data_IF_786854177084
#
_entry.id   IF_786854177084
#
_cell.length_a   1.000
_cell.length_b   1.000
_cell.length_c   1.000
_cell.angle_alpha   90.00
_cell.angle_beta   90.00
_cell.angle_gamma   90.00
#
_symmetry.space_group_name_H-M   'P 1'
#
loop_
_entity.id
_entity.type
_entity.pdbx_description
1 polymer ?
#
# COMPACT_ATOMS: atom_id res chain seq x y z
N UNK A 1 18.49 28.16 19.55
CA UNK A 1 17.36 26.40 18.62
C UNK A 1 17.84 25.69 18.87
N UNK A 2 18.95 25.51 18.66
CA UNK A 2 20.22 24.04 19.07
C UNK A 2 19.74 23.55 20.26
N UNK A 3 19.45 23.61 21.33
CA UNK A 3 19.45 24.06 22.78
C UNK A 3 17.77 22.79 23.37
N UNK A 4 16.97 23.80 22.50
CA UNK A 4 15.51 23.47 22.98
C UNK A 4 15.72 22.12 21.77
N UNK A 5 15.87 22.05 20.87
CA UNK A 5 15.94 20.50 20.06
C UNK A 5 16.66 19.24 20.36
N UNK A 6 17.86 19.55 21.54
CA UNK A 6 18.31 18.68 22.00
C UNK A 6 17.28 18.01 23.28
N UNK A 7 16.63 19.02 24.04
CA UNK A 7 15.93 19.26 25.65
C UNK A 7 14.88 18.03 25.08
N UNK A 8 13.80 18.57 23.62
CA UNK A 8 12.98 17.83 23.27
C UNK A 8 13.49 16.27 22.81
N UNK A 9 13.94 16.30 22.13
CA UNK A 9 14.80 15.05 21.41
C UNK A 9 15.41 14.00 22.46
N UNK A 10 15.08 14.12 23.80
CA UNK A 10 15.37 13.65 24.94
C UNK A 10 14.27 13.37 25.64
N UNK A 11 12.91 14.38 25.51
CA UNK A 11 11.81 13.53 25.66
C UNK A 11 11.21 12.34 25.00
N UNK A 12 11.02 12.42 23.52
CA UNK A 12 10.93 11.82 22.48
C UNK A 12 11.65 10.38 22.74
N UNK A 13 12.66 10.45 23.11
CA UNK A 13 13.69 9.03 23.69
C UNK A 13 13.17 8.76 24.76
N UNK A 14 12.94 9.34 25.83
CA UNK A 14 12.39 9.14 27.30
C UNK A 14 10.77 8.46 26.94
N UNK A 15 9.89 8.76 26.37
CA UNK A 15 8.37 8.80 25.85
C UNK A 15 8.29 6.87 25.07
N UNK A 16 9.38 7.27 24.17
CA UNK A 16 10.06 6.16 23.25
C UNK A 16 10.15 4.59 24.18
N UNK A 17 11.50 5.03 24.90
CA UNK A 17 11.41 4.10 25.50
C UNK A 17 10.83 3.71 27.08
N UNK A 18 9.83 4.18 27.31
CA UNK A 18 8.70 3.86 28.31
C UNK A 18 7.98 2.93 27.60
N UNK A 19 7.18 3.40 26.78
CA UNK A 19 6.49 2.27 25.90
C UNK A 19 7.30 0.96 25.13
N UNK A 20 8.47 1.08 25.36
CA UNK A 20 9.81 -0.27 24.56
C UNK A 20 10.03 -0.91 26.29
N UNK A 21 9.90 -0.47 27.25
CA UNK A 21 10.02 -1.12 28.28
C UNK A 21 9.08 -1.66 29.22
N UNK A 22 7.30 -1.61 28.44
CA UNK A 22 6.47 -1.89 29.13
C UNK A 22 6.29 -3.63 28.71
N UNK A 23 5.64 -4.51 29.11
CA UNK A 23 5.69 -5.94 29.00
C UNK A 23 4.22 -5.80 28.13
N UNK A 24 4.14 -6.78 27.03
CA UNK A 24 2.79 -6.76 26.56
C UNK A 24 1.92 -6.87 27.10
N UNK A 25 1.80 -7.45 28.15
CA UNK A 25 0.07 -7.05 29.01
C UNK A 25 -0.16 -5.80 29.92
N UNK A 26 1.49 -5.11 29.86
CA UNK A 26 1.04 -3.54 30.49
C UNK A 26 0.22 -2.66 28.85
N UNK A 27 0.80 -2.87 27.91
CA UNK A 27 0.66 -2.54 26.51
C UNK A 27 -0.81 -2.28 26.37
N UNK A 28 -1.27 -3.81 26.46
CA UNK A 28 -2.76 -4.31 26.23
C UNK A 28 -3.63 -3.55 27.35
N UNK A 29 -3.43 -3.53 28.22
CA UNK A 29 -4.23 -3.01 29.66
C UNK A 29 -4.73 -1.30 30.01
N UNK A 30 -3.26 -0.69 29.28
CA UNK A 30 -3.74 0.62 28.66
C UNK A 30 -4.43 0.98 27.59
N UNK A 31 -4.36 -0.05 26.60
CA UNK A 31 -5.46 0.53 25.50
C UNK A 31 -6.52 -0.17 25.93
N UNK A 32 -6.85 -0.38 27.39
CA UNK A 32 -8.69 -0.14 27.54
C UNK A 32 -9.54 1.24 28.10
N UNK A 33 -7.88 1.87 27.97
CA UNK A 33 -8.37 3.32 28.57
C UNK A 33 -8.52 4.26 27.37
N UNK A 34 -9.76 5.38 27.31
CA UNK A 34 -9.68 5.95 25.82
C UNK A 34 -8.17 6.89 26.11
N UNK A 35 -7.52 7.25 27.20
CA UNK A 35 -6.23 7.77 27.28
C UNK A 35 -5.10 6.98 27.07
N UNK A 36 -4.83 5.52 26.80
CA UNK A 36 -4.42 5.27 26.16
C UNK A 36 -4.52 4.88 24.82
N UNK A 37 -5.42 5.42 24.16
CA UNK A 37 -5.12 5.55 22.46
C UNK A 37 -5.00 6.71 21.79
N UNK A 38 -5.10 7.92 23.01
CA UNK A 38 -4.13 8.86 22.43
C UNK A 38 -2.71 8.90 22.51
N UNK A 39 -2.33 9.15 20.80
CA UNK A 39 -0.94 9.10 20.60
C UNK A 39 -0.16 10.06 20.99
N UNK A 40 1.01 10.17 21.22
CA UNK A 40 1.67 11.07 22.37
C UNK A 40 1.85 11.76 20.69
N UNK A 41 1.75 13.14 20.77
CA UNK A 41 2.35 14.14 19.66
C UNK A 41 3.36 14.04 19.26
N UNK A 42 4.14 13.72 18.08
CA UNK A 42 5.29 13.76 17.22
C UNK A 42 5.67 14.91 16.72
N UNK A 43 7.14 15.44 17.34
CA UNK A 43 7.70 16.27 16.68
C UNK A 43 7.42 16.41 15.35
N UNK A 44 7.47 17.82 14.59
CA UNK A 44 7.80 17.80 13.47
C UNK A 44 8.70 18.35 12.71
N UNK A 45 9.07 18.70 12.07
CA UNK A 45 10.60 19.15 11.27
C UNK A 45 10.11 20.58 11.24
N UNK A 46 8.84 21.13 10.52
CA UNK A 46 8.53 22.26 9.83
C UNK A 46 7.22 23.46 10.40
N UNK A 47 6.76 22.29 11.41
CA UNK A 47 5.23 23.06 11.74
C UNK A 47 5.45 23.56 13.21
N UNK A 48 4.79 24.80 13.40
CA UNK A 48 4.35 25.27 14.51
C UNK A 48 4.25 24.11 16.17
N UNK A 49 4.59 25.15 16.91
CA UNK A 49 3.67 24.12 18.52
C UNK A 49 2.25 24.35 18.29
N UNK A 50 1.58 23.33 18.00
CA UNK A 50 0.28 23.44 17.73
C UNK A 50 -0.56 23.43 16.32
N UNK A 51 0.17 23.10 15.62
CA UNK A 51 -0.24 22.96 14.24
C UNK A 51 -0.68 21.39 13.62
N UNK A 52 -2.02 21.39 13.58
CA UNK A 52 -2.11 19.98 12.90
C UNK A 52 -1.67 19.14 11.86
N UNK A 53 -0.14 18.55 12.27
CA UNK A 53 0.55 17.67 11.32
C UNK A 53 1.31 16.63 12.45
N UNK A 54 1.46 15.44 11.51
CA UNK A 54 1.92 14.19 12.10
C UNK A 54 3.43 14.03 11.05
N UNK A 55 4.68 12.76 11.79
CA UNK A 55 5.47 12.45 10.79
C UNK A 55 5.27 12.06 9.55
N UNK A 56 4.01 11.33 9.30
CA UNK A 56 4.40 10.99 7.95
C UNK A 56 3.68 12.30 7.25
N UNK A 57 3.60 13.39 7.47
CA UNK A 57 3.05 14.39 6.38
C UNK A 57 4.32 15.05 6.21
N UNK A 58 5.80 14.51 7.17
CA UNK A 58 6.88 15.70 6.90
C UNK A 58 7.77 14.58 5.78
N UNK A 59 8.90 15.58 5.79
CA UNK A 59 9.71 14.92 4.16
C UNK A 59 10.79 13.93 5.34
N UNK A 60 10.61 12.80 4.19
CA UNK A 60 10.96 11.48 4.92
C UNK A 60 12.69 11.56 5.26
N UNK A 61 13.09 11.21 6.88
CA UNK A 61 14.23 11.39 7.17
C UNK A 61 15.66 10.34 6.86
N UNK A 62 16.83 10.77 6.93
CA UNK A 62 17.67 10.50 5.87
C UNK A 62 18.10 8.56 6.14
N UNK A 63 18.18 8.53 7.89
CA UNK A 63 18.03 7.22 7.89
C UNK A 63 16.32 6.24 7.77
N UNK A 64 15.19 6.80 7.20
CA UNK A 64 14.38 5.73 6.34
C UNK A 64 14.05 5.62 4.71
N UNK A 65 15.31 6.94 4.15
CA UNK A 65 15.05 6.53 2.80
C UNK A 65 16.10 5.53 2.71
N UNK A 66 15.65 4.26 2.38
CA UNK A 66 16.37 2.82 2.59
C UNK A 66 16.03 1.77 0.79
N UNK A 67 15.17 2.85 0.09
CA UNK A 67 14.91 2.84 -0.96
C UNK A 67 16.10 2.60 -2.05
N UNK A 68 16.38 1.94 -2.69
CA UNK A 68 17.56 2.55 -3.88
C UNK A 68 16.71 2.12 -5.77
N UNK A 69 17.27 2.49 -6.29
CA UNK A 69 17.68 2.15 -8.05
C UNK A 69 16.70 0.42 -8.39
N UNK A 70 17.30 0.04 -7.22
CA UNK A 70 17.20 -2.03 -7.54
C UNK A 70 15.81 -1.99 -6.77
N UNK A 71 15.83 -1.89 -5.53
CA UNK A 71 14.66 -2.03 -4.89
C UNK A 71 13.63 -1.08 -5.61
N UNK A 72 13.30 -0.18 -6.44
CA UNK A 72 12.46 0.48 -7.38
C UNK A 72 11.87 -0.62 -8.34
N UNK A 73 13.35 -0.80 -9.46
CA UNK A 73 13.13 -1.86 -10.34
C UNK A 73 12.76 -2.99 -9.63
N UNK A 74 13.16 -3.74 -8.38
CA UNK A 74 12.10 -4.92 -8.07
C UNK A 74 10.57 -4.47 -7.56
N UNK A 75 10.11 -3.43 -7.18
CA UNK A 75 9.15 -3.22 -7.09
C UNK A 75 8.25 -3.30 -8.26
N UNK A 76 8.65 -2.55 -9.77
CA UNK A 76 7.98 -2.30 -10.36
C UNK A 76 8.06 -3.84 -11.23
N UNK A 77 8.99 -4.66 -11.32
CA UNK A 77 9.03 -5.84 -12.15
C UNK A 77 8.02 -6.85 -11.10
N UNK A 78 7.72 -6.51 -9.75
CA UNK A 78 6.77 -7.49 -9.22
C UNK A 78 5.39 -6.47 -9.22
N UNK A 79 4.91 -5.59 -9.75
CA UNK A 79 4.08 -4.52 -10.26
C UNK A 79 3.60 -5.33 -11.70
N UNK A 80 4.03 -5.31 -12.59
CA UNK A 80 4.03 -6.14 -14.14
C UNK A 80 3.59 -7.41 -13.86
N UNK A 81 4.19 -8.43 -13.16
CA UNK A 81 3.95 -9.36 -12.50
C UNK A 81 2.11 -10.03 -11.50
N UNK A 82 1.46 -8.69 -12.13
CA UNK A 82 0.20 -9.16 -11.04
C UNK A 82 -0.88 -10.11 -12.26
N UNK A 83 -1.76 -10.43 -11.72
CA UNK A 83 -2.81 -11.36 -12.49
C UNK A 83 -3.63 -10.29 -13.68
N UNK A 84 -3.83 -8.85 -12.95
CA UNK A 84 -4.39 -8.35 -14.06
C UNK A 84 -3.75 -7.84 -14.83
N UNK A 85 -2.53 -7.36 -15.45
CA UNK A 85 -1.34 -7.70 -16.46
C UNK A 85 -1.19 -8.62 -17.66
N UNK A 86 -1.68 -9.56 -16.68
CA UNK A 86 -2.18 -11.06 -17.81
C UNK A 86 -3.47 -10.62 -18.73
N UNK A 87 -4.29 -10.37 -18.01
CA UNK A 87 -5.39 -10.55 -18.64
C UNK A 87 -5.81 -9.21 -19.62
N UNK A 88 -4.68 -8.12 -19.19
CA UNK A 88 -4.87 -7.15 -20.53
C UNK A 88 -4.54 -7.66 -22.08
N UNK A 89 -3.98 -8.07 -21.89
CA UNK A 89 -3.00 -8.78 -23.73
C UNK A 89 -4.27 -9.81 -23.88
N UNK A 90 -4.79 -10.83 -23.13
CA UNK A 90 -5.79 -11.56 -23.63
C UNK A 90 -7.47 -10.87 -23.84
N UNK A 91 -7.75 -10.11 -23.20
CA UNK A 91 -8.47 -9.12 -23.63
C UNK A 91 -8.46 -8.68 -25.06
N UNK A 92 -7.42 -7.98 -25.52
CA UNK A 92 -7.12 -7.82 -26.60
C UNK A 92 -6.89 -8.35 -27.60
N UNK A 93 -7.09 -9.68 -27.91
CA UNK A 93 -6.92 -10.91 -28.61
C UNK A 93 -8.35 -11.15 -28.69
N UNK A 94 -9.06 -11.80 -27.55
CA UNK A 94 -10.70 -11.68 -27.63
C UNK A 94 -11.34 -10.86 -28.39
N UNK A 95 -11.06 -9.86 -28.60
CA UNK A 95 -11.44 -8.68 -29.42
C UNK A 95 -11.11 -8.83 -31.18
N UNK A 96 -10.56 -9.66 -31.58
CA UNK A 96 -10.14 -10.11 -32.70
C UNK A 96 -8.73 -9.97 -32.99
N UNK A 97 -8.06 -8.83 -32.58
CA UNK A 97 -6.66 -8.57 -32.43
C UNK A 97 -5.88 -10.04 -32.72
N UNK A 98 -4.55 -10.04 -33.62
CA UNK A 98 -3.52 -10.94 -33.67
C UNK A 98 -2.76 -10.70 -32.40
N UNK A 99 -2.16 -11.99 -31.61
CA UNK A 99 -1.07 -11.58 -30.83
C UNK A 99 0.27 -10.85 -30.85
N UNK A 100 0.83 -10.34 -32.31
CA UNK A 100 1.68 -9.72 -32.97
C UNK A 100 1.22 -8.17 -32.55
N UNK A 101 -0.43 -7.94 -32.90
CA UNK A 101 -0.69 -6.18 -33.28
C UNK A 101 -0.79 -6.14 -31.17
N UNK A 102 -1.17 -7.04 -30.63
CA UNK A 102 -1.44 -7.07 -29.33
C UNK A 102 -0.43 -6.63 -28.71
N UNK A 103 1.07 -7.25 -28.89
CA UNK A 103 2.12 -6.77 -28.27
C UNK A 103 2.63 -5.32 -28.17
N UNK A 104 2.26 -4.95 -29.84
CA UNK A 104 2.45 -3.69 -30.11
C UNK A 104 1.86 -2.81 -29.52
N UNK A 105 0.63 -2.90 -29.56
CA UNK A 105 -0.67 -2.04 -28.49
C UNK A 105 -0.19 -1.99 -26.89
N UNK A 106 0.36 -2.87 -26.15
CA UNK A 106 0.78 -2.97 -25.09
C UNK A 106 1.63 -1.82 -24.96
N UNK A 107 2.87 -2.38 -25.90
CA UNK A 107 4.34 -1.54 -25.22
C UNK A 107 3.94 -0.22 -25.75
N UNK A 108 3.07 0.17 -26.83
CA UNK A 108 3.21 1.45 -27.01
C UNK A 108 2.11 2.15 -25.92
N UNK A 109 0.72 1.81 -25.89
CA UNK A 109 0.42 1.97 -24.36
C UNK A 109 1.15 2.37 -23.04
N UNK A 110 2.04 1.31 -22.85
CA UNK A 110 3.02 1.50 -21.86
C UNK A 110 4.29 2.99 -21.65
N UNK A 111 4.41 2.53 -23.03
CA UNK A 111 5.29 3.69 -23.17
C UNK A 111 4.84 5.62 -23.03
N UNK A 112 3.79 5.56 -23.66
CA UNK A 112 2.99 6.20 -23.73
C UNK A 112 2.59 6.97 -22.05
N UNK A 113 2.31 5.60 -21.25
CA UNK A 113 2.18 5.91 -19.97
C UNK A 113 3.21 6.36 -19.10
N UNK A 114 4.15 5.99 -19.50
CA UNK A 114 5.83 5.99 -18.53
C UNK A 114 5.70 7.30 -18.44
N UNK A 115 5.55 8.18 -19.56
CA UNK A 115 5.77 9.52 -19.51
C UNK A 115 5.30 10.18 -18.55
N UNK A 116 3.92 10.27 -18.22
CA UNK A 116 3.46 10.86 -16.97
C UNK A 116 3.75 10.58 -15.81
N UNK A 117 4.07 8.99 -15.85
CA UNK A 117 4.42 8.16 -14.61
C UNK A 117 5.73 8.63 -13.78
N UNK A 118 6.67 8.85 -14.31
CA UNK A 118 7.72 9.46 -14.41
C UNK A 118 7.75 10.83 -13.82
N UNK A 119 6.99 11.34 -14.52
CA UNK A 119 7.11 13.15 -14.35
C UNK A 119 6.30 13.37 -13.08
N UNK A 120 5.02 12.38 -12.38
CA UNK A 120 4.92 12.45 -11.17
C UNK A 120 5.68 11.91 -10.51
N UNK A 121 6.28 10.65 -10.53
CA UNK A 121 7.46 9.88 -9.68
C UNK A 121 8.18 10.83 -9.13
N UNK A 122 9.16 11.88 -9.98
CA UNK A 122 10.25 12.63 -10.07
C UNK A 122 9.88 13.27 -8.60
N UNK A 123 8.55 14.14 -8.31
CA UNK A 123 8.62 15.22 -7.12
C UNK A 123 8.59 14.21 -5.95
N UNK A 124 8.51 13.03 -5.51
CA UNK A 124 8.25 12.26 -4.64
C UNK A 124 9.94 11.61 -4.21
N UNK A 125 10.38 11.64 -5.71
CA UNK A 125 12.20 11.03 -5.33
C UNK A 125 13.05 11.77 -4.99
N UNK A 126 12.87 13.31 -5.63
CA UNK A 126 14.02 15.10 -5.17
C UNK A 126 13.21 15.11 -3.78
N UNK A 127 12.14 15.56 -3.62
CA UNK A 127 11.33 16.11 -2.26
C UNK A 127 11.69 15.48 -1.60
N UNK A 128 11.20 14.15 -1.53
CA UNK A 128 10.93 13.20 -0.05
C UNK A 128 9.52 13.33 0.78
N UNK A 129 8.63 14.27 -0.17
CA UNK A 129 7.44 14.62 0.34
C UNK A 129 6.17 14.06 -0.17
N UNK A 130 5.42 13.21 0.74
CA UNK A 130 4.14 12.18 0.53
C UNK A 130 2.80 13.05 -0.36
N UNK A 131 2.53 12.21 -1.00
CA UNK A 131 1.21 12.86 -2.38
C UNK A 131 0.67 14.38 -1.81
N UNK A 132 0.34 13.59 -0.40
CA UNK A 132 -0.94 15.14 -0.30
C UNK A 132 -0.47 15.83 0.33
N UNK A 133 1.25 16.19 0.14
CA UNK A 133 1.73 17.41 0.81
C UNK A 133 1.97 18.23 -0.57
N UNK A 134 2.81 17.06 -1.62
CA UNK A 134 2.76 17.46 -2.93
C UNK A 134 2.04 18.45 -4.23
N UNK A 135 0.35 17.98 -3.48
CA UNK A 135 -0.97 18.30 -4.13
C UNK A 135 -1.15 19.81 -3.49
N UNK A 136 -0.63 20.69 -2.34
CA UNK A 136 -1.50 21.77 -1.77
C UNK A 136 -0.26 22.75 -2.68
N UNK A 137 1.29 22.35 -3.40
CA UNK A 137 1.57 22.83 -4.37
C UNK A 137 0.83 23.28 -5.55
N UNK A 138 -0.05 22.43 -6.48
CA UNK A 138 -0.86 22.78 -7.49
C UNK A 138 -2.26 22.85 -6.95
N UNK A 139 -2.94 22.72 -5.98
CA UNK A 139 -4.58 22.58 -5.72
C UNK A 139 -4.56 23.72 -4.56
N UNK A 140 -3.60 24.48 -3.84
CA UNK A 140 -3.77 25.09 -2.74
C UNK A 140 -3.72 24.31 -1.67
N UNK A 141 -4.57 24.39 -0.71
CA UNK A 141 -4.19 24.06 1.20
C UNK A 141 -5.75 23.49 0.90
N UNK A 142 -6.82 23.87 0.68
CA UNK A 142 -8.27 23.41 0.89
C UNK A 142 -8.72 22.48 -0.26
N UNK A 143 -8.21 22.84 -1.78
CA UNK A 143 -8.50 21.98 -2.74
C UNK A 143 -7.96 20.70 -2.86
N UNK A 144 -6.78 20.51 -2.27
CA UNK A 144 -6.04 19.49 -2.33
C UNK A 144 -6.58 18.02 -1.85
N UNK A 145 -7.48 18.52 -0.76
CA UNK A 145 -8.18 17.26 0.16
C UNK A 145 -9.09 16.70 -1.34
N UNK A 146 -9.76 17.17 -1.98
CA UNK A 146 -10.37 16.52 -3.12
C UNK A 146 -9.83 15.89 -4.22
N UNK A 147 -8.32 15.86 -3.94
CA UNK A 147 -7.20 15.47 -4.70
C UNK A 147 -6.96 14.01 -4.19
N UNK A 148 -6.39 14.50 -3.00
CA UNK A 148 -6.22 12.94 -1.93
C UNK A 148 -7.17 11.74 -1.91
N UNK A 149 -9.30 12.78 -1.64
CA UNK A 149 -9.80 11.87 -1.62
C UNK A 149 -10.19 10.92 -2.93
N UNK A 150 -9.90 11.61 -4.03
CA UNK A 150 -10.11 10.86 -5.26
C UNK A 150 -9.04 9.73 -5.42
N UNK A 151 -7.90 10.26 -5.18
CA UNK A 151 -6.87 8.93 -5.12
C UNK A 151 -7.26 7.93 -4.25
N UNK A 152 -7.92 8.58 -2.97
CA UNK A 152 -7.73 7.06 -2.17
C UNK A 152 -8.68 6.37 -2.66
N UNK A 153 -10.32 6.87 -2.95
CA UNK A 153 -10.90 6.06 -3.76
C UNK A 153 -10.34 4.95 -5.18
N UNK A 154 -9.91 5.48 -5.97
CA UNK A 154 -9.54 5.09 -6.75
C UNK A 154 -8.27 3.67 -5.97
N UNK A 155 -7.26 4.40 -5.10
CA UNK A 155 -6.47 2.83 -4.46
C UNK A 155 -7.66 1.83 -3.67
N UNK A 156 -8.74 2.19 -3.29
CA UNK A 156 -9.63 1.32 -2.74
C UNK A 156 -10.27 0.45 -3.94
N UNK A 157 -10.27 0.95 -4.84
CA UNK A 157 -10.63 0.37 -6.10
C UNK A 157 -9.77 -1.12 -6.75
N UNK A 158 -8.74 -0.71 -7.01
CA UNK A 158 -7.33 -1.39 -7.25
C UNK A 158 -7.28 -2.05 -6.10
N UNK A 159 -7.30 -2.20 -4.58
CA UNK A 159 -7.06 -3.14 -3.79
C UNK A 159 -8.00 -4.06 -3.79
N UNK A 160 -9.73 -3.90 -3.89
CA UNK A 160 -10.90 -4.69 -3.74
C UNK A 160 -10.54 -5.97 -5.29
N UNK A 161 -9.89 -5.05 -6.31
CA UNK A 161 -9.86 -5.68 -7.66
C UNK A 161 -8.49 -6.59 -7.49
N UNK A 162 -7.77 -6.52 -7.01
CA UNK A 162 -6.76 -7.41 -6.52
C UNK A 162 -7.09 -8.61 -5.51
N UNK A 163 -7.36 -7.76 -4.73
CA UNK A 163 -7.93 -9.12 -3.38
C UNK A 163 -9.04 -9.82 -4.06
N UNK A 164 -10.07 -9.69 -5.26
CA UNK A 164 -11.03 -10.70 -5.76
C UNK A 164 -10.11 -11.30 -6.58
N UNK A 165 -9.20 -10.93 -7.11
CA UNK A 165 -8.64 -11.74 -8.12
C UNK A 165 -7.57 -12.85 -7.56
N UNK A 166 -6.94 -12.53 -6.53
CA UNK A 166 -6.11 -12.88 -5.40
C UNK A 166 -7.13 -14.40 -4.72
N UNK A 167 -8.38 -14.08 -4.88
CA UNK A 167 -9.48 -15.11 -3.87
C UNK A 167 -9.52 -16.00 -5.04
N UNK A 168 -9.84 -15.71 -6.38
CA UNK A 168 -9.93 -16.53 -7.30
C UNK A 168 -8.79 -17.72 -7.65
N UNK A 169 -7.49 -17.09 -7.39
CA UNK A 169 -6.34 -17.97 -7.26
C UNK A 169 -6.28 -19.00 -5.81
N UNK A 170 -6.78 -18.39 -4.79
CA UNK A 170 -7.36 -18.72 -3.49
C UNK A 170 -7.69 -20.24 -3.25
N UNK A 171 -9.25 -19.97 -4.40
CA UNK A 171 -9.88 -21.00 -4.79
C UNK A 171 -9.36 -21.76 -5.19
N UNK A 172 -8.40 -22.04 -6.49
CA UNK A 172 -7.44 -22.68 -7.09
C UNK A 172 -6.76 -23.40 -6.42
N UNK A 173 -6.08 -23.03 -5.23
CA UNK A 173 -5.25 -23.59 -4.26
C UNK A 173 -5.45 -24.38 -3.59
N UNK A 174 -6.80 -24.47 -2.67
CA UNK A 174 -8.23 -24.86 -1.80
C UNK A 174 -8.15 -26.18 -2.54
N UNK A 175 -9.23 -26.06 -3.70
CA UNK A 175 -9.67 -26.87 -4.38
C UNK A 175 -8.80 -28.07 -4.78
N UNK A 176 -6.97 -27.84 -5.12
CA UNK A 176 -5.96 -28.81 -5.45
C UNK A 176 -5.51 -29.42 -4.26
N UNK A 177 -5.60 -29.03 -2.87
CA UNK A 177 -5.10 -29.72 -1.87
C UNK A 177 -6.59 -30.63 -1.30
N UNK A 178 -7.62 -29.71 -1.00
CA UNK A 178 -8.76 -30.70 -0.96
C UNK A 178 -9.62 -30.35 -1.75
N UNK A 179 -10.23 -31.66 -2.58
CA UNK A 179 -11.43 -31.48 -4.21
C UNK A 179 -12.36 -31.45 -3.16
N UNK A 180 -12.94 -32.08 -2.25
CA UNK A 180 -13.70 -31.89 -1.38
C UNK A 180 -14.72 -29.99 -1.68
N UNK A 181 -13.99 -29.33 -1.66
CA UNK A 181 -13.80 -27.75 -1.22
C UNK A 181 -15.21 -26.98 -2.77
N UNK A 182 -15.12 -28.01 -3.72
CA UNK A 182 -15.99 -27.93 -4.86
C UNK A 182 -17.70 -28.36 -4.20
N UNK A 183 -17.46 -29.47 -3.38
CA UNK A 183 -19.14 -29.87 -2.99
C UNK A 183 -19.57 -28.66 -2.30
N UNK A 184 -19.26 -27.87 -1.86
CA UNK A 184 -19.83 -26.92 -1.03
C UNK A 184 -21.01 -26.65 -1.58
N UNK A 185 -22.69 -26.67 -0.56
CA UNK A 185 -23.75 -26.63 -1.25
C UNK A 185 -23.66 -24.58 -1.49
N UNK A 186 -24.27 -23.83 -2.79
CA UNK A 186 -24.21 -22.52 -2.89
C UNK A 186 -25.51 -22.36 -2.39
N UNK A 187 -25.24 -21.09 -1.28
CA UNK A 187 -26.63 -20.96 -0.46
C UNK A 187 -26.56 -19.31 -0.42
N UNK A 188 -25.89 -18.62 -2.02
CA UNK A 188 -26.45 -17.55 -2.38
C UNK A 188 -26.85 -17.25 -3.78
N UNK A 189 -27.68 -16.35 -3.86
CA UNK A 189 -28.25 -16.30 -5.44
C UNK A 189 -27.43 -15.87 -6.64
N UNK A 190 -27.39 -16.35 -7.35
CA UNK A 190 -26.84 -16.31 -8.74
C UNK A 190 -26.64 -14.78 -9.17
N UNK A 191 -27.43 -13.69 -8.52
CA UNK A 191 -27.24 -12.36 -9.35
C UNK A 191 -26.00 -11.76 -8.42
N UNK A 192 -25.71 -12.13 -7.46
CA UNK A 192 -25.00 -11.59 -6.79
C UNK A 192 -23.46 -12.03 -7.02
N UNK A 193 -23.06 -13.03 -8.39
CA UNK A 193 -22.24 -13.15 -9.41
C UNK A 193 -20.57 -13.77 -8.32
N UNK A 194 -20.94 -14.15 -7.20
CA UNK A 194 -20.45 -14.88 -6.21
C UNK A 194 -20.86 -15.98 -5.58
N UNK A 195 -19.88 -17.01 -5.83
CA UNK A 195 -20.84 -18.70 -5.17
C UNK A 195 -20.32 -18.53 -3.48
N UNK A 196 -21.04 -19.62 -2.53
CA UNK A 196 -20.27 -19.57 -1.44
C UNK A 196 -18.79 -19.54 -1.04
N UNK A 197 -18.11 -20.73 -1.73
CA UNK A 197 -17.28 -21.16 -2.03
C UNK A 197 -16.18 -19.90 -2.02
N UNK A 198 -16.45 -18.86 -3.40
CA UNK A 198 -15.88 -17.94 -3.64
C UNK A 198 -15.52 -16.78 -2.45
N UNK A 199 -16.86 -17.01 -1.57
CA UNK A 199 -16.95 -15.87 -0.51
C UNK A 199 -15.60 -16.45 0.52
N UNK A 200 -15.90 -17.62 0.65
CA UNK A 200 -15.08 -18.24 1.88
C UNK A 200 -13.40 -18.16 1.60
N UNK A 201 -13.07 -18.15 0.30
CA UNK A 201 -11.89 -18.47 -0.70
C UNK A 201 -11.30 -16.34 -0.11
N UNK A 202 -12.41 -16.03 -0.35
CA UNK A 202 -12.30 -14.24 -0.64
C UNK A 202 -11.90 -13.62 1.16
N UNK A 203 -12.63 -14.34 2.10
CA UNK A 203 -11.99 -13.74 3.00
C UNK A 203 -10.43 -15.08 3.83
N UNK A 204 -10.50 -16.04 3.41
CA UNK A 204 -9.46 -16.62 3.79
C UNK A 204 -8.08 -15.87 2.99
N UNK A 205 -8.57 -15.01 2.10
CA UNK A 205 -7.04 -14.87 1.38
C UNK A 205 -6.78 -13.07 1.71
N UNK A 206 -7.96 -12.60 2.19
CA UNK A 206 -8.26 -11.14 3.07
C UNK A 206 -7.63 -11.36 4.31
N UNK A 207 -7.70 -12.75 5.25
CA UNK A 207 -7.20 -12.78 6.20
C UNK A 207 -5.65 -13.00 5.98
N UNK A 208 -5.12 -13.55 5.06
CA UNK A 208 -3.57 -14.35 4.91
C UNK A 208 -2.72 -11.92 4.42
N UNK A 209 -3.74 -11.50 3.48
CA UNK A 209 -3.16 -10.40 3.00
C UNK A 209 -3.16 -8.86 4.14
N UNK A 210 -4.06 -9.68 5.24
CA UNK A 210 -4.50 -8.47 6.00
C UNK A 210 -3.11 -7.86 7.09
N UNK A 211 -2.50 -8.72 7.44
CA UNK A 211 -0.90 -8.89 8.71
C UNK A 211 0.42 -8.27 7.61
N UNK A 212 0.28 -8.44 6.61
CA UNK A 212 1.01 -8.28 5.56
C UNK A 212 0.82 -6.64 4.98
N UNK A 213 -0.35 -6.01 4.89
CA UNK A 213 -0.90 -5.16 5.22
C UNK A 213 -0.24 -3.72 6.39
N UNK A 214 -0.08 -4.61 7.38
CA UNK A 214 0.29 -3.98 8.81
C UNK A 214 1.90 -3.79 8.42
N UNK A 215 2.71 -4.23 7.27
CA UNK A 215 3.73 -4.22 7.36
C UNK A 215 4.46 -2.68 7.01
N UNK A 216 5.43 -1.85 7.81
CA UNK A 216 5.50 -0.69 7.50
C UNK A 216 6.32 -0.57 5.73
N UNK A 217 6.34 -0.01 5.29
CA UNK A 217 6.94 0.53 3.88
C UNK A 217 8.62 0.67 3.50
N UNK A 218 9.07 1.14 4.72
CA UNK A 218 10.54 1.18 4.98
C UNK A 218 11.07 -0.17 5.40
N UNK A 219 10.05 -1.46 5.51
CA UNK A 219 10.91 -2.80 6.08
C UNK A 219 10.22 -3.64 4.90
N UNK A 220 9.45 -3.50 4.16
CA UNK A 220 9.22 -4.10 2.88
C UNK A 220 10.52 -4.00 1.49
N UNK A 221 11.50 -3.47 1.86
CA UNK A 221 12.39 -3.23 0.94
C UNK A 221 12.81 -5.08 0.49
N UNK A 222 13.30 -5.74 1.89
CA UNK A 222 13.29 -7.05 1.89
C UNK A 222 12.66 -7.82 0.86
N UNK A 223 11.36 -7.48 0.97
CA UNK A 223 10.61 -8.65 -0.11
C UNK A 223 10.95 -8.51 -1.57
N UNK A 224 11.01 -6.93 -2.05
CA UNK A 224 11.23 -6.68 -3.48
C UNK A 224 13.08 -6.82 -3.76
N UNK A 225 13.69 -7.33 -2.87
CA UNK A 225 14.98 -7.30 -3.54
C UNK A 225 15.30 -8.50 -3.47
N UNK A 226 14.39 -9.70 -2.81
CA UNK A 226 14.59 -11.24 -2.14
C UNK A 226 14.01 -11.80 -4.09
N UNK A 227 13.17 -11.11 -4.76
CA UNK A 227 12.31 -11.13 -5.93
C UNK A 227 13.67 -10.88 -7.66
N UNK A 228 14.28 -9.71 -7.28
CA UNK A 228 15.94 -9.68 -8.43
C UNK A 228 17.10 -9.75 -7.74
N UNK A 229 17.38 -11.18 -6.89
CA UNK A 229 18.65 -12.10 -6.97
C UNK A 229 19.38 -10.97 -6.53
N UNK A 230 19.77 -10.50 -5.35
CA UNK A 230 20.74 -9.98 -4.44
C UNK A 230 20.47 -10.64 -2.98
#
# INVERSE_FOLDING_TARGET
MSHLYNSQAEQHCSLGYTLATMTLHERIKSKTTRQGWVLPRQTTSFADPGAWTNVDCDVTPLNRRTWSAWTMFGYWFSDALNAQSWMAPASIIALGLTWREAIVCIIFGSLVCTVPLVLNGMVGARLHIPFPVAMRASFGWYFSRFAVVTRAITALFWHAIQTYTGSTAMTQIIRSIWPSYLDIPNNIPDSVGITTQGMISHLIFWLVQFPILLIPPHKLKWFFVAKCGK
#
